data_IF_381861241340
#
_entry.id   IF_381861241340
#
_cell.length_a   1.000
_cell.length_b   1.000
_cell.length_c   1.000
_cell.angle_alpha   90.00
_cell.angle_beta   90.00
_cell.angle_gamma   90.00
#
_symmetry.space_group_name_H-M   'P 1'
#
loop_
_entity.id
_entity.type
_entity.pdbx_description
1 polymer ?
#
# COMPACT_ATOMS: atom_id res chain seq x y z
N UNK A 1 10.06 13.38 17.11
CA UNK A 1 8.77 12.79 17.16
C UNK A 1 8.80 11.44 16.53
N UNK A 2 7.49 10.81 17.14
CA UNK A 2 7.50 9.60 16.64
C UNK A 2 6.60 9.54 14.74
N UNK A 3 7.23 8.71 14.17
CA UNK A 3 6.62 9.14 12.81
C UNK A 3 5.19 7.71 12.65
N UNK A 4 4.25 8.66 11.80
CA UNK A 4 2.61 7.86 11.69
C UNK A 4 2.80 7.38 10.18
N UNK A 5 2.46 5.90 10.95
CA UNK A 5 2.48 4.79 9.60
C UNK A 5 0.83 4.80 9.64
N UNK A 6 0.54 4.52 8.06
CA UNK A 6 -0.80 3.86 7.79
C UNK A 6 -0.91 2.59 7.31
N UNK A 7 -1.00 1.27 7.47
CA UNK A 7 -1.48 0.39 6.47
C UNK A 7 -2.75 0.16 6.14
N UNK A 8 -2.82 0.52 4.85
CA UNK A 8 -4.48 0.08 3.99
C UNK A 8 -4.17 -1.72 3.40
N UNK A 9 -4.59 -2.48 4.54
CA UNK A 9 -4.54 -4.23 3.87
C UNK A 9 -5.97 -4.58 4.28
N UNK A 10 -6.61 -5.78 3.76
CA UNK A 10 -7.50 -6.10 4.26
C UNK A 10 -7.59 -7.61 4.82
N UNK A 11 -6.43 -7.93 5.10
CA UNK A 11 -5.97 -9.33 5.90
C UNK A 11 -5.53 -9.28 6.98
N UNK A 12 -5.70 -9.45 8.25
CA UNK A 12 -4.93 -9.52 10.17
C UNK A 12 -3.83 -10.00 10.09
N UNK A 13 -3.76 -11.10 9.17
CA UNK A 13 -2.40 -12.25 9.31
C UNK A 13 -1.46 -11.16 8.26
N UNK A 14 -1.52 -10.40 7.23
CA UNK A 14 -0.19 -9.51 6.81
C UNK A 14 -0.01 -8.23 7.48
N UNK A 15 -1.40 -8.03 8.17
CA UNK A 15 -0.87 -6.45 9.19
C UNK A 15 -0.20 -6.84 10.17
N UNK A 16 -0.21 -8.34 10.84
CA UNK A 16 0.50 -8.70 11.67
C UNK A 16 1.93 -8.57 11.60
N UNK A 17 1.66 -9.55 10.07
CA UNK A 17 3.54 -9.28 9.91
C UNK A 17 4.20 -8.11 10.05
N UNK A 18 3.48 -6.86 9.21
CA UNK A 18 3.34 -5.67 9.15
C UNK A 18 4.28 -5.05 10.28
N UNK A 19 2.92 -5.43 11.28
CA UNK A 19 3.23 -4.87 12.95
C UNK A 19 4.66 -5.51 13.51
N UNK A 20 4.81 -6.89 13.19
CA UNK A 20 5.91 -7.17 13.91
C UNK A 20 7.16 -6.64 13.33
N UNK A 21 7.13 -6.64 11.97
CA UNK A 21 8.32 -5.74 11.32
C UNK A 21 8.37 -4.33 12.15
N UNK A 22 7.69 -3.41 11.90
CA UNK A 22 7.86 -1.97 12.27
C UNK A 22 7.57 -1.93 14.21
N UNK A 23 7.60 -2.79 15.52
CA UNK A 23 8.06 -3.15 16.16
C UNK A 23 9.71 -3.65 16.55
N UNK A 24 9.98 -4.29 15.67
CA UNK A 24 11.52 -4.75 15.82
C UNK A 24 12.35 -3.82 14.73
N UNK A 25 11.89 -3.34 13.88
CA UNK A 25 13.31 -2.70 12.98
C UNK A 25 13.00 -0.86 13.53
N UNK A 26 11.20 -0.27 13.78
CA UNK A 26 11.23 1.14 13.64
C UNK A 26 10.48 0.86 15.26
N UNK A 27 10.79 0.93 16.54
CA UNK A 27 9.54 0.67 17.87
C UNK A 27 8.94 2.27 18.19
N UNK A 28 9.58 3.24 17.64
CA UNK A 28 9.24 4.46 18.17
C UNK A 28 8.26 5.06 17.17
N UNK A 29 7.80 3.89 15.99
CA UNK A 29 6.74 4.30 15.36
C UNK A 29 5.54 4.18 15.18
N UNK A 30 4.48 5.42 15.22
CA UNK A 30 2.83 4.75 15.25
C UNK A 30 1.85 4.15 13.95
N UNK A 31 1.41 2.82 14.25
CA UNK A 31 1.28 2.03 13.32
C UNK A 31 -0.46 2.11 13.38
N UNK A 32 -1.28 2.97 12.26
CA UNK A 32 -2.40 2.56 12.18
C UNK A 32 -2.97 1.80 11.00
N UNK A 33 -3.90 1.13 11.30
CA UNK A 33 -4.84 -0.25 10.56
C UNK A 33 -5.94 0.15 9.95
N UNK A 34 -6.03 0.43 8.58
CA UNK A 34 -7.54 0.14 7.49
C UNK A 34 -7.91 -0.90 6.75
N UNK A 35 -9.23 -1.90 6.90
CA UNK A 35 -8.91 -2.36 6.43
C UNK A 35 -9.60 -2.80 4.79
N UNK A 36 -9.92 -1.22 4.28
CA UNK A 36 -10.51 -0.74 3.41
C UNK A 36 -10.40 0.76 2.90
N UNK A 37 -10.48 1.50 1.79
CA UNK A 37 -10.44 2.30 1.01
C UNK A 37 -11.40 3.30 1.95
N UNK A 38 -12.49 2.69 2.51
CA UNK A 38 -13.01 3.81 2.81
C UNK A 38 -12.97 4.00 3.95
N UNK A 39 -12.91 3.18 4.82
CA UNK A 39 -12.02 3.25 6.47
C UNK A 39 -10.75 4.30 6.33
N UNK A 40 -10.11 4.55 5.36
CA UNK A 40 -8.51 5.30 5.37
C UNK A 40 -9.21 6.54 5.01
N UNK A 41 -10.29 6.98 3.57
CA UNK A 41 -10.74 8.03 3.14
C UNK A 41 -9.84 9.43 4.10
N UNK A 42 -11.01 9.37 5.02
CA UNK A 42 -11.80 10.56 6.24
C UNK A 42 -10.31 10.74 6.51
N UNK A 43 -9.37 9.52 7.20
CA UNK A 43 -8.20 9.72 7.73
C UNK A 43 -7.28 10.02 7.15
N UNK A 44 -6.46 9.54 5.79
CA UNK A 44 -6.18 10.07 5.25
C UNK A 44 -6.36 11.60 4.47
N UNK A 45 -7.50 12.40 5.16
CA UNK A 45 -7.74 13.94 4.16
C UNK A 45 -7.43 14.47 5.58
N UNK A 46 -7.67 14.07 7.41
CA UNK A 46 -7.64 15.14 8.23
C UNK A 46 -6.32 14.52 9.07
N UNK A 47 -5.72 13.60 9.06
CA UNK A 47 -5.11 13.53 9.73
C UNK A 47 -3.22 13.35 8.91
N UNK A 48 -2.32 14.24 9.37
CA UNK A 48 -0.88 13.90 8.81
C UNK A 48 -0.23 12.74 9.14
N UNK A 49 0.20 12.14 8.34
CA UNK A 49 0.70 10.56 7.87
C UNK A 49 2.08 10.71 7.12
N UNK A 50 3.17 10.66 7.83
CA UNK A 50 4.42 10.01 7.60
C UNK A 50 4.50 9.13 6.54
N UNK A 51 4.17 7.88 6.54
CA UNK A 51 3.92 6.78 5.49
C UNK A 51 2.87 6.31 5.55
N UNK A 52 2.57 5.59 4.09
CA UNK A 52 1.59 4.71 3.39
C UNK A 52 2.42 3.58 3.29
N UNK A 53 2.03 2.32 3.94
CA UNK A 53 1.83 0.82 3.16
C UNK A 53 0.64 0.43 2.83
N UNK A 54 0.50 0.07 1.51
CA UNK A 54 -0.53 -0.04 1.02
C UNK A 54 -0.49 -1.24 -0.54
N UNK A 55 -1.18 -2.29 0.33
CA UNK A 55 -1.81 -3.47 -0.62
C UNK A 55 -2.47 -3.00 -1.99
N UNK A 56 -2.31 -3.70 -2.99
CA UNK A 56 -3.34 -3.81 -4.44
C UNK A 56 -4.56 -4.15 -4.37
N UNK A 57 -4.33 -5.46 -3.52
CA UNK A 57 -5.59 -6.78 -3.37
C UNK A 57 -6.40 -6.95 -2.81
N UNK A 58 -7.09 -5.20 -2.23
CA UNK A 58 -8.34 -5.93 -1.40
C UNK A 58 -10.06 -5.19 -1.77
N UNK A 59 -11.26 -6.02 -1.14
CA UNK A 59 -12.48 -5.77 -1.56
C UNK A 59 -12.62 -4.60 -1.76
N UNK A 60 -13.22 -3.97 -2.29
CA UNK A 60 -13.61 -2.53 -2.58
C UNK A 60 -15.14 -2.84 -2.34
N UNK A 61 -15.63 -2.41 -1.04
CA UNK A 61 -16.91 -2.57 -0.39
C UNK A 61 -17.92 -1.72 -1.83
N UNK A 62 -18.58 -3.04 -1.93
CA UNK A 62 -19.74 -2.15 -2.86
C UNK A 62 -20.23 -3.39 -4.27
N UNK A 63 -18.60 -3.93 -4.29
CA UNK A 63 -18.98 -5.11 -5.41
C UNK A 63 -19.58 -5.82 -5.69
N UNK A 64 -20.42 -5.81 -6.69
CA UNK A 64 -21.51 -7.45 -6.86
C UNK A 64 -20.60 -8.15 -7.16
N UNK A 65 -21.36 -9.70 -7.29
CA UNK A 65 -20.57 -10.85 -7.34
C UNK A 65 -19.79 -11.13 -8.99
N UNK A 66 -19.97 -9.80 -9.94
CA UNK A 66 -19.41 -10.07 -10.94
C UNK A 66 -18.36 -9.10 -10.89
N UNK A 67 -18.25 -8.05 -9.68
CA UNK A 67 -16.94 -7.60 -9.49
C UNK A 67 -15.80 -8.12 -8.97
N UNK A 68 -16.37 -9.27 -7.66
CA UNK A 68 -15.13 -10.00 -6.87
C UNK A 68 -14.85 -11.16 -7.93
N UNK A 69 -15.02 -10.88 -9.14
CA UNK A 69 -14.14 -11.70 -10.07
C UNK A 69 -13.02 -11.45 -10.50
N UNK A 70 -12.84 -10.20 -10.32
CA UNK A 70 -11.22 -9.40 -10.73
C UNK A 70 -10.69 -9.10 -9.45
N UNK A 71 -9.56 -9.84 -9.01
CA UNK A 71 -8.46 -8.88 -8.53
C UNK A 71 -8.09 -8.05 -8.34
N UNK A 72 -8.91 -6.91 -8.09
CA UNK A 72 -8.76 -5.62 -8.61
C UNK A 72 -7.98 -4.67 -7.74
N UNK A 73 -7.37 -3.88 -8.66
CA UNK A 73 -6.46 -2.76 -8.34
C UNK A 73 -7.11 -1.57 -7.30
N UNK A 74 -7.60 -1.78 -6.25
CA UNK A 74 -8.43 -0.95 -4.80
C UNK A 74 -7.30 -0.63 -4.41
N UNK A 75 -5.61 -0.82 -4.60
CA UNK A 75 -4.80 -0.01 -3.97
C UNK A 75 -4.35 1.22 -5.08
N UNK A 76 -5.11 1.13 -6.64
CA UNK A 76 -4.89 2.12 -7.41
C UNK A 76 -6.08 3.35 -7.05
N UNK A 77 -7.23 2.45 -6.56
CA UNK A 77 -8.16 3.59 -6.21
C UNK A 77 -7.12 4.63 -5.36
N UNK A 78 -6.55 3.95 -4.08
CA UNK A 78 -6.14 4.94 -3.07
C UNK A 78 -5.16 5.80 -3.81
N UNK A 79 -4.65 5.30 -4.50
CA UNK A 79 -3.23 6.32 -5.11
C UNK A 79 -3.96 7.59 -5.84
N UNK A 80 -5.12 7.52 -6.59
CA UNK A 80 -5.67 8.19 -7.80
C UNK A 80 -6.57 9.14 -7.16
N UNK A 81 -6.95 8.71 -5.67
CA UNK A 81 -7.41 9.76 -4.57
C UNK A 81 -5.97 10.55 -3.63
N UNK A 82 -5.30 10.09 -3.66
CA UNK A 82 -4.39 10.89 -3.21
C UNK A 82 -3.73 12.01 -3.79
N UNK A 83 -3.73 11.44 -5.24
CA UNK A 83 -3.04 12.07 -6.09
C UNK A 83 -4.16 13.29 -6.42
N UNK A 84 -5.64 12.80 -6.81
CA UNK A 84 -6.58 13.62 -6.83
C UNK A 84 -6.48 14.94 -5.67
N UNK A 85 -6.59 14.35 -4.51
CA UNK A 85 -6.58 15.51 -3.59
C UNK A 85 -5.64 16.11 -3.12
N UNK A 86 -3.91 15.87 -3.86
CA UNK A 86 -2.65 16.40 -4.03
C UNK A 86 -2.08 15.91 -2.34
N UNK A 87 -2.64 15.14 -1.84
CA UNK A 87 -2.72 14.35 -0.78
C UNK A 87 -0.58 13.83 -1.08
N UNK A 88 0.33 14.41 -0.91
CA UNK A 88 1.86 14.20 -0.70
C UNK A 88 2.30 13.30 0.61
N UNK A 89 1.90 11.74 -0.06
CA UNK A 89 1.54 10.64 1.27
C UNK A 89 3.42 10.42 0.59
N UNK A 90 4.21 9.75 1.60
CA UNK A 90 5.13 8.74 0.75
C UNK A 90 4.34 7.09 0.72
N UNK A 91 4.11 6.53 -0.09
CA UNK A 91 3.86 5.17 -0.44
C UNK A 91 4.96 4.06 -0.23
N UNK A 92 5.08 3.02 0.03
CA UNK A 92 5.13 1.80 -0.10
C UNK A 92 3.91 0.64 -0.62
N UNK A 93 4.32 0.31 -1.56
CA UNK A 93 3.39 -1.27 -1.89
C UNK A 93 4.01 -2.10 -1.50
N UNK A 94 3.04 -3.02 -0.35
CA UNK A 94 3.44 -4.50 -0.49
C UNK A 94 2.82 -5.13 -0.37
N UNK A 95 2.73 -6.38 -1.26
CA UNK A 95 1.74 -6.70 -1.73
C UNK A 95 2.10 -8.50 -2.02
N UNK A 96 1.29 -9.46 -2.17
CA UNK A 96 1.28 -10.88 -2.60
C UNK A 96 1.21 -11.15 -3.78
N UNK A 97 0.60 -10.58 -4.26
CA UNK A 97 -0.01 -10.86 -6.19
C UNK A 97 1.14 -10.30 -7.38
N UNK A 98 1.34 -10.98 -8.19
CA UNK A 98 2.08 -10.56 -9.17
C UNK A 98 1.23 -10.18 -10.61
N UNK A 99 -0.14 -10.34 -10.52
CA UNK A 99 -1.46 -10.05 -11.71
C UNK A 99 -2.38 -9.51 -10.98
N UNK A 100 -2.48 -8.42 -11.47
CA UNK A 100 -3.78 -7.61 -11.61
C UNK A 100 -4.64 -7.13 -12.46
N UNK A 101 -5.93 -7.20 -12.37
CA UNK A 101 -6.57 -7.04 -13.34
C UNK A 101 -7.95 -6.36 -13.07
N UNK A 102 -8.29 -5.22 -13.55
CA UNK A 102 -9.07 -4.38 -13.26
C UNK A 102 -10.20 -3.74 -14.80
N UNK A 103 -11.27 -3.55 -14.61
CA UNK A 103 -12.04 -2.80 -15.77
C UNK A 103 -11.31 -1.09 -15.85
N UNK A 104 -10.85 -0.30 -15.06
CA UNK A 104 -10.58 0.94 -15.04
C UNK A 104 -9.20 1.20 -15.41
N UNK A 105 -8.23 0.19 -15.23
CA UNK A 105 -6.91 0.09 -15.42
C UNK A 105 -6.19 -1.03 -16.21
N UNK A 106 -6.98 -1.47 -16.76
CA UNK A 106 -6.64 -2.96 -17.04
C UNK A 106 -6.18 -4.06 -17.07
N UNK A 107 -4.83 -4.69 -17.44
CA UNK A 107 -3.99 -6.04 -16.74
C UNK A 107 -2.59 -5.49 -16.56
N UNK A 108 -2.13 -5.74 -15.38
CA UNK A 108 -0.55 -5.78 -14.86
C UNK A 108 -0.43 -6.92 -14.17
N UNK A 109 1.05 -6.90 -15.21
CA UNK A 109 1.57 -8.42 -14.79
C UNK A 109 3.09 -7.84 -14.19
N UNK A 110 3.64 -8.54 -12.86
CA UNK A 110 4.49 -8.24 -12.33
C UNK A 110 4.63 -6.27 -11.69
N UNK A 111 5.73 -6.70 -10.56
CA UNK A 111 5.91 -5.56 -9.98
C UNK A 111 6.26 -4.36 -10.69
N UNK A 112 7.54 -4.85 -11.73
CA UNK A 112 7.99 -3.74 -12.49
C UNK A 112 6.63 -3.06 -13.58
N UNK A 113 5.91 -3.73 -13.84
CA UNK A 113 5.21 -3.37 -15.19
C UNK A 113 4.25 -2.41 -14.12
N UNK A 114 3.68 -2.94 -12.32
CA UNK A 114 2.96 -2.58 -11.53
C UNK A 114 3.50 -0.59 -11.12
N UNK A 115 4.65 -0.51 -10.79
CA UNK A 115 5.94 0.34 -10.81
C UNK A 115 5.62 1.54 -12.09
N UNK A 116 5.97 1.01 -13.40
CA UNK A 116 5.73 1.43 -14.38
C UNK A 116 4.31 2.42 -14.59
N UNK A 117 3.48 1.40 -14.84
CA UNK A 117 2.30 1.74 -14.51
C UNK A 117 2.01 3.28 -13.59
N UNK A 118 2.04 2.99 -12.38
CA UNK A 118 1.90 3.73 -11.05
C UNK A 118 2.83 5.28 -11.42
N UNK A 119 4.19 5.33 -11.92
CA UNK A 119 4.68 6.67 -11.79
C UNK A 119 4.20 7.29 -13.33
N UNK A 120 3.81 6.37 -14.50
CA UNK A 120 3.04 7.17 -15.45
C UNK A 120 1.98 7.78 -15.29
N UNK A 121 1.55 7.37 -14.35
CA UNK A 121 -0.39 7.99 -14.19
C UNK A 121 -0.11 8.54 -12.99
N UNK A 122 0.47 8.43 -12.09
CA UNK A 122 0.21 9.38 -10.65
C UNK A 122 1.94 9.86 -9.94
N UNK A 123 2.59 9.81 -10.88
CA UNK A 123 4.30 10.20 -10.35
C UNK A 123 5.01 9.22 -9.50
N UNK A 124 5.97 10.06 -8.93
CA UNK A 124 6.91 9.31 -8.01
C UNK A 124 6.18 9.04 -6.70
N UNK A 125 5.05 8.96 -6.27
CA UNK A 125 4.12 9.19 -5.42
C UNK A 125 4.69 7.58 -4.43
N UNK A 126 5.02 6.46 -5.05
CA UNK A 126 5.28 5.49 -4.85
C UNK A 126 6.60 5.28 -4.84
N UNK A 127 7.69 4.76 -3.47
CA UNK A 127 8.50 4.87 -3.44
C UNK A 127 9.25 3.76 -4.03
N UNK A 128 8.62 2.64 -3.46
CA UNK A 128 8.69 0.81 -4.10
C UNK A 128 7.71 0.07 -4.52
N UNK A 129 7.55 -1.09 -4.82
CA UNK A 129 6.92 -1.98 -4.55
C UNK A 129 7.52 -3.35 -4.65
N UNK A 130 7.24 -3.60 -3.42
CA UNK A 130 7.61 -5.15 -2.81
C UNK A 130 6.40 -6.09 -2.38
N UNK A 131 7.63 -7.18 -3.21
CA UNK A 131 6.65 -8.53 -2.70
C UNK A 131 6.66 -9.05 -1.32
N UNK A 132 5.60 -9.12 -0.72
CA UNK A 132 5.22 -9.98 0.79
C UNK A 132 5.82 -11.29 0.40
N UNK A 133 6.59 -11.98 0.09
CA UNK A 133 7.10 -13.53 -0.01
C UNK A 133 7.08 -13.82 1.09
N UNK A 134 7.44 -15.40 1.15
CA UNK A 134 7.36 -16.46 2.43
C UNK A 134 8.59 -16.39 3.09
N UNK A 135 9.18 -15.57 2.49
CA UNK A 135 11.28 -15.20 3.17
C UNK A 135 11.15 -13.91 3.85
N UNK A 136 10.89 -13.88 5.49
CA UNK A 136 10.28 -12.99 5.87
C UNK A 136 11.78 -11.55 5.93
N UNK A 137 12.89 -12.45 5.96
CA UNK A 137 14.44 -11.73 6.11
C UNK A 137 14.15 -10.58 4.74
N UNK A 138 14.13 -11.23 3.51
CA UNK A 138 14.30 -10.54 2.28
C UNK A 138 13.33 -9.19 2.73
N UNK A 139 11.57 -9.56 2.50
CA UNK A 139 11.05 -8.06 2.30
C UNK A 139 11.33 -7.17 3.81
N UNK A 140 11.52 -7.73 4.50
CA UNK A 140 11.88 -6.92 6.20
C UNK A 140 12.93 -6.07 5.30
N UNK A 141 14.43 -6.16 5.19
CA UNK A 141 15.86 -5.77 4.47
C UNK A 141 14.85 -4.98 3.35
N UNK A 142 14.48 -4.93 2.80
CA UNK A 142 13.90 -4.31 1.47
C UNK A 142 13.30 -3.19 1.81
N UNK A 143 12.08 -3.51 3.01
CA UNK A 143 11.48 -2.80 3.25
C UNK A 143 12.00 -1.43 4.33
N UNK A 144 13.03 -1.98 5.46
CA UNK A 144 13.99 -1.67 5.73
C UNK A 144 14.61 -0.18 5.06
N UNK A 145 15.44 -0.41 3.99
CA UNK A 145 16.38 0.18 3.69
C UNK A 145 15.39 1.08 2.76
N UNK A 146 13.75 1.31 2.21
CA UNK A 146 13.16 2.19 1.81
C UNK A 146 12.84 2.71 2.77
N UNK A 147 12.32 2.66 4.02
CA UNK A 147 12.28 4.15 4.81
C UNK A 147 13.33 4.22 5.45
N UNK A 148 14.50 3.48 5.42
CA UNK A 148 15.71 4.51 5.71
C UNK A 148 16.25 5.35 4.36
N UNK A 149 16.26 5.33 3.86
CA UNK A 149 16.63 6.18 2.40
C UNK A 149 15.61 7.02 2.33
N UNK A 150 14.58 7.07 2.21
CA UNK A 150 13.80 8.15 2.66
C UNK A 150 13.53 9.36 3.62
N UNK A 151 14.57 8.88 4.72
CA UNK A 151 14.45 9.61 5.87
C UNK A 151 13.28 10.06 6.38
N UNK A 152 12.39 9.01 7.03
CA UNK A 152 11.11 9.32 7.22
C UNK A 152 11.51 8.88 9.04
#
# INVERSE_FOLDING_TARGET
MSAKVVVIDDTSEKYTAILDFFERYFPTYEVSWFKNFRQSQNNLLYFDYDLLILDMSFERHGATSEDVAFNGLAGLHVLQFLWVENISLPTVILTTHDRYTDPDFGEIVGLDALKGYIHENFGDVVMECLSLGPDEKIWHEQLAEVIINAEI
#
